data_IF_615746275401
#
_entry.id   IF_615746275401
#
_cell.length_a   1.000
_cell.length_b   1.000
_cell.length_c   1.000
_cell.angle_alpha   90.00
_cell.angle_beta   90.00
_cell.angle_gamma   90.00
#
_symmetry.space_group_name_H-M   'P 1'
#
loop_
_entity.id
_entity.type
_entity.pdbx_description
1 polymer ?
#
# COMPACT_ATOMS: atom_id res chain seq x y z
N UNK A 1 23.11 -15.99 16.82
CA UNK A 1 23.59 -14.94 16.07
C UNK A 1 22.88 -14.98 14.44
N UNK A 2 22.08 -13.87 14.31
CA UNK A 2 20.96 -13.60 12.98
C UNK A 2 22.02 -12.71 12.20
N UNK A 3 22.88 -13.75 11.71
CA UNK A 3 23.87 -13.21 10.64
C UNK A 3 23.30 -13.42 9.29
N UNK A 4 22.82 -12.28 8.95
CA UNK A 4 22.20 -11.70 7.59
C UNK A 4 23.25 -12.10 6.54
N UNK A 5 22.88 -12.48 5.50
CA UNK A 5 23.93 -12.71 4.52
C UNK A 5 23.54 -12.46 3.29
N UNK A 6 23.53 -11.59 2.28
CA UNK A 6 23.56 -10.31 1.05
C UNK A 6 23.15 -11.77 -0.30
N UNK A 7 23.84 -12.55 -0.10
CA UNK A 7 23.91 -13.94 -1.62
C UNK A 7 22.56 -14.50 -1.14
N UNK A 8 22.65 -14.98 0.23
CA UNK A 8 21.41 -16.01 0.50
C UNK A 8 20.24 -15.09 0.51
N UNK A 9 20.06 -13.83 1.01
CA UNK A 9 19.23 -12.72 0.60
C UNK A 9 18.91 -12.78 -0.92
N UNK A 10 19.64 -12.53 -2.07
CA UNK A 10 19.29 -12.68 -3.19
C UNK A 10 18.66 -13.71 -4.18
N UNK A 11 19.46 -14.76 -3.44
CA UNK A 11 19.10 -15.72 -3.80
C UNK A 11 17.41 -16.15 -3.74
N UNK A 12 17.09 -16.03 -2.45
CA UNK A 12 15.80 -15.87 -1.82
C UNK A 12 14.49 -14.88 -2.32
N UNK A 13 15.30 -14.14 -2.93
CA UNK A 13 14.34 -13.00 -3.68
C UNK A 13 14.52 -13.66 -5.01
N UNK A 14 15.25 -13.45 -5.81
CA UNK A 14 14.96 -14.29 -6.92
C UNK A 14 14.04 -15.43 -6.97
N UNK A 15 14.05 -16.57 -6.04
CA UNK A 15 13.53 -17.49 -6.10
C UNK A 15 11.92 -17.15 -5.93
N UNK A 16 11.87 -16.45 -4.27
CA UNK A 16 10.25 -15.69 -4.71
C UNK A 16 9.71 -15.04 -6.06
N UNK A 17 10.55 -13.83 -7.10
CA UNK A 17 9.93 -13.45 -7.88
C UNK A 17 9.64 -14.50 -9.30
N UNK A 18 10.45 -15.30 -9.19
CA UNK A 18 10.48 -15.99 -9.75
C UNK A 18 8.45 -16.90 -9.22
N UNK A 19 8.54 -17.51 -8.07
CA UNK A 19 7.30 -17.87 -8.04
C UNK A 19 6.17 -17.10 -8.44
N UNK A 20 6.13 -15.59 -7.46
CA UNK A 20 5.48 -14.73 -7.59
C UNK A 20 5.20 -13.86 -8.90
N UNK A 21 5.53 -14.32 -10.24
CA UNK A 21 6.15 -13.63 -11.02
C UNK A 21 4.45 -13.71 -11.84
N UNK A 22 3.38 -14.42 -11.78
CA UNK A 22 2.30 -14.47 -12.41
C UNK A 22 1.09 -13.59 -11.53
N UNK A 23 1.46 -12.93 -10.17
CA UNK A 23 0.96 -12.05 -9.14
C UNK A 23 1.26 -10.59 -9.82
N UNK A 24 2.66 -10.23 -10.27
CA UNK A 24 3.16 -9.37 -10.82
C UNK A 24 2.65 -9.02 -11.94
N UNK A 25 2.38 -9.88 -13.11
CA UNK A 25 2.06 -10.19 -14.25
C UNK A 25 0.54 -9.49 -14.40
N UNK A 26 -0.32 -10.21 -13.51
CA UNK A 26 -1.49 -9.56 -13.67
C UNK A 26 -1.37 -8.39 -12.38
N UNK A 27 -1.06 -8.23 -11.55
CA UNK A 27 -0.69 -6.84 -11.19
C UNK A 27 -0.51 -5.74 -11.87
N UNK A 28 0.28 -5.87 -12.76
CA UNK A 28 0.72 -4.57 -13.78
C UNK A 28 -0.65 -4.86 -14.82
N UNK A 29 -1.26 -5.71 -15.20
CA UNK A 29 -2.68 -5.79 -16.51
C UNK A 29 -3.76 -5.03 -15.96
N UNK A 30 -3.63 -5.31 -14.46
CA UNK A 30 -5.23 -4.91 -13.88
C UNK A 30 -4.80 -3.62 -13.25
N UNK A 31 -3.29 -3.13 -13.07
CA UNK A 31 -3.82 -1.49 -12.93
C UNK A 31 -3.69 -0.89 -13.94
N UNK A 32 -2.84 -1.29 -14.58
CA UNK A 32 -3.26 -0.89 -16.75
C UNK A 32 -4.04 -0.80 -17.32
N UNK A 33 -5.30 -1.66 -16.90
CA UNK A 33 -6.49 -1.40 -17.27
C UNK A 33 -7.57 -0.88 -16.47
N UNK A 34 -7.46 -0.87 -15.62
CA UNK A 34 -8.29 -0.32 -14.94
C UNK A 34 -7.87 1.55 -14.92
N UNK A 35 -6.53 1.78 -14.96
CA UNK A 35 -6.22 3.02 -14.87
C UNK A 35 -6.70 3.44 -16.17
N UNK A 36 -6.41 2.94 -17.45
CA UNK A 36 -6.72 3.53 -18.60
C UNK A 36 -7.89 3.69 -18.96
N UNK A 37 -8.99 2.60 -18.52
CA UNK A 37 -10.47 2.52 -18.17
C UNK A 37 -11.20 4.00 -17.60
N UNK A 38 -10.16 4.09 -16.35
CA UNK A 38 -10.74 5.56 -15.64
C UNK A 38 -10.02 6.42 -16.47
N UNK A 39 -9.05 7.10 -17.08
CA UNK A 39 -8.39 8.00 -17.80
C UNK A 39 -9.25 8.22 -18.68
N UNK A 40 -9.81 7.27 -19.29
CA UNK A 40 -10.46 7.84 -20.69
C UNK A 40 -11.93 8.51 -20.36
N UNK A 41 -12.41 7.75 -19.06
CA UNK A 41 -13.79 8.08 -18.12
C UNK A 41 -13.92 9.43 -18.38
N UNK A 42 -12.39 9.91 -18.15
CA UNK A 42 -13.06 11.09 -17.17
C UNK A 42 -12.44 12.18 -18.33
N UNK A 43 -11.55 11.85 -19.14
CA UNK A 43 -10.98 12.49 -20.59
C UNK A 43 -11.48 12.21 -21.83
N UNK A 44 -12.44 11.52 -22.24
CA UNK A 44 -13.31 12.05 -23.00
C UNK A 44 -14.62 12.34 -22.94
N UNK A 45 -15.12 13.10 -21.82
CA UNK A 45 -16.16 14.09 -21.52
C UNK A 45 -17.14 13.16 -21.63
N UNK A 46 -17.49 12.17 -21.02
CA UNK A 46 -18.49 10.97 -20.72
C UNK A 46 -19.01 11.44 -19.42
N UNK A 47 -18.13 11.92 -18.30
CA UNK A 47 -18.36 12.76 -17.13
C UNK A 47 -18.18 14.42 -17.24
N UNK A 48 -19.02 15.02 -17.43
CA UNK A 48 -18.43 16.92 -17.18
C UNK A 48 -18.60 17.23 -16.20
N UNK A 49 -17.31 17.34 -15.75
CA UNK A 49 -17.50 18.16 -14.40
C UNK A 49 -17.55 19.63 -14.81
N UNK A 50 -17.99 20.32 -14.17
CA UNK A 50 -17.71 22.09 -14.01
C UNK A 50 -17.84 22.74 -15.57
N UNK A 51 -18.75 21.32 -16.65
CA UNK A 51 -18.81 22.02 -18.01
C UNK A 51 -17.99 22.10 -18.66
N UNK A 52 -16.48 21.84 -18.20
CA UNK A 52 -15.24 21.76 -18.95
C UNK A 52 -14.57 20.42 -19.64
N UNK A 53 -14.73 20.39 -20.86
CA UNK A 53 -14.23 19.25 -21.71
C UNK A 53 -12.92 18.60 -21.27
N UNK A 54 -12.91 17.60 -20.39
CA UNK A 54 -11.33 16.56 -20.15
C UNK A 54 -11.67 17.14 -18.37
N UNK A 55 -11.87 16.43 -17.71
CA UNK A 55 -11.55 16.05 -16.24
C UNK A 55 -9.91 16.05 -15.63
N UNK A 56 -8.92 16.59 -16.52
CA UNK A 56 -7.46 15.84 -16.18
C UNK A 56 -7.09 15.73 -14.45
N UNK A 57 -7.56 17.34 -13.68
CA UNK A 57 -7.60 17.16 -12.23
C UNK A 57 -8.13 16.15 -11.51
N UNK A 58 -9.41 15.30 -11.96
CA UNK A 58 -10.27 14.38 -11.43
C UNK A 58 -9.01 13.07 -11.40
N UNK A 59 -8.70 12.59 -12.48
CA UNK A 59 -7.73 11.54 -13.14
C UNK A 59 -6.32 12.05 -12.01
N UNK A 60 -6.05 12.97 -11.81
CA UNK A 60 -4.48 13.29 -10.81
C UNK A 60 -5.16 12.81 -9.67
N UNK A 61 -6.23 13.28 -9.06
CA UNK A 61 -6.24 12.78 -7.76
C UNK A 61 -6.67 11.41 -7.52
N UNK A 62 -7.72 11.04 -8.55
CA UNK A 62 -7.55 9.41 -8.49
C UNK A 62 -6.28 8.76 -8.80
N UNK A 63 -5.34 8.81 -9.02
CA UNK A 63 -3.94 8.76 -9.27
C UNK A 63 -2.99 8.39 -7.84
N UNK A 64 -3.50 9.19 -7.34
CA UNK A 64 -2.51 9.93 -5.86
C UNK A 64 -3.14 8.61 -5.14
N UNK A 65 -4.91 9.07 -5.14
CA UNK A 65 -5.25 8.09 -4.07
C UNK A 65 -5.00 6.61 -4.14
N UNK A 66 -4.55 5.95 -5.50
CA UNK A 66 -4.68 5.14 -5.71
C UNK A 66 -3.45 4.51 -5.03
N UNK A 67 -2.37 5.43 -5.56
CA UNK A 67 -0.74 4.98 -4.62
C UNK A 67 -0.87 5.26 -3.24
N UNK A 68 -1.74 6.18 -2.60
CA UNK A 68 -1.56 6.40 -1.50
C UNK A 68 -2.47 4.77 -0.75
N UNK A 69 -3.37 5.17 -1.18
CA UNK A 69 -4.56 3.31 -0.56
C UNK A 69 -3.32 1.60 -1.29
N UNK A 70 -2.67 2.25 -2.44
CA UNK A 70 -1.53 0.85 -2.48
C UNK A 70 -0.96 0.93 -1.55
N UNK A 71 -0.14 1.90 -0.94
CA UNK A 71 0.99 1.84 0.21
C UNK A 71 0.36 1.56 0.92
N UNK A 72 -0.56 2.12 1.84
CA UNK A 72 -1.39 1.73 2.91
C UNK A 72 -1.98 0.38 2.93
N UNK A 73 -2.29 -0.21 2.25
CA UNK A 73 -3.11 -1.81 2.02
C UNK A 73 -1.96 -2.65 1.63
N UNK A 74 -0.88 -2.43 1.00
CA UNK A 74 0.29 -2.92 0.38
C UNK A 74 0.94 -4.05 1.22
N UNK A 75 1.46 -3.63 2.62
CA UNK A 75 1.72 -4.51 3.36
C UNK A 75 1.04 -5.75 3.83
N UNK A 76 -0.30 -5.46 3.82
CA UNK A 76 -1.02 -7.13 3.90
C UNK A 76 -1.36 -7.63 2.94
N UNK A 77 -0.83 -7.59 1.32
CA UNK A 77 -0.33 -8.72 0.43
C UNK A 77 1.32 -9.46 0.52
N UNK A 78 1.70 -9.04 1.60
CA UNK A 78 3.72 -9.41 1.76
C UNK A 78 3.23 -11.31 1.62
N UNK A 79 2.19 -12.11 2.45
CA UNK A 79 1.90 -13.41 2.16
C UNK A 79 1.15 -14.08 1.15
N UNK A 80 0.75 -13.22 0.27
CA UNK A 80 -0.30 -13.53 -1.22
C UNK A 80 0.20 -14.77 -1.90
N UNK A 81 1.58 -15.05 -2.13
CA UNK A 81 1.51 -16.31 -2.62
C UNK A 81 1.62 -17.69 -1.68
N UNK A 82 1.50 -17.37 -0.03
CA UNK A 82 1.44 -18.74 0.78
C UNK A 82 0.02 -18.59 1.06
N UNK A 83 -0.75 -19.54 -0.10
CA UNK A 83 -2.08 -19.95 0.52
C UNK A 83 -2.01 -21.17 1.07
N UNK A 84 -1.35 -21.93 0.35
CA UNK A 84 -1.38 -23.49 0.67
C UNK A 84 -0.60 -23.76 1.77
N UNK A 85 -0.53 -25.54 2.58
CA UNK A 85 0.37 -25.34 3.59
C UNK A 85 1.65 -25.90 2.67
N UNK A 86 1.57 -26.28 1.84
CA UNK A 86 2.97 -27.08 1.14
C UNK A 86 3.59 -25.72 0.66
N UNK A 87 3.05 -24.54 0.04
CA UNK A 87 4.06 -23.11 0.24
C UNK A 87 4.36 -22.74 1.41
N UNK A 88 3.84 -22.53 2.38
CA UNK A 88 4.43 -22.02 3.70
C UNK A 88 5.76 -22.98 3.99
N UNK A 89 5.60 -24.77 3.68
CA UNK A 89 6.40 -25.61 3.76
C UNK A 89 7.95 -25.46 2.96
N UNK A 90 7.41 -25.08 1.87
CA UNK A 90 8.53 -24.54 1.49
C UNK A 90 9.44 -23.43 1.17
N UNK A 91 8.91 -22.58 1.54
CA UNK A 91 9.30 -21.27 2.52
C UNK A 91 10.28 -21.38 3.50
N UNK A 92 9.33 -22.59 4.49
CA UNK A 92 10.03 -22.66 5.73
C UNK A 92 11.37 -23.58 5.50
N UNK A 93 11.52 -24.40 4.72
CA UNK A 93 12.47 -25.15 4.21
C UNK A 93 13.68 -24.53 3.46
N UNK A 94 13.64 -23.48 2.94
CA UNK A 94 14.79 -22.60 2.45
C UNK A 94 15.53 -22.77 3.38
N UNK A 95 17.21 -22.75 3.22
CA UNK A 95 18.38 -22.55 4.13
C UNK A 95 18.34 -20.87 4.32
N UNK A 96 17.41 -19.98 5.08
CA UNK A 96 17.93 -18.61 5.08
C UNK A 96 17.13 -18.36 6.15
N UNK A 97 17.16 -17.20 7.01
CA UNK A 97 17.26 -16.96 8.53
C UNK A 97 15.38 -16.34 8.47
N UNK A 98 14.76 -16.54 9.35
CA UNK A 98 13.52 -15.85 9.71
C UNK A 98 13.81 -14.96 9.45
N UNK A 99 14.69 -13.84 9.96
CA UNK A 99 14.30 -12.40 9.21
C UNK A 99 14.64 -12.20 7.36
N UNK A 100 15.43 -12.80 7.20
CA UNK A 100 15.70 -13.09 5.68
C UNK A 100 14.31 -13.07 4.96
N UNK A 101 13.34 -14.22 5.62
CA UNK A 101 12.34 -14.82 4.92
C UNK A 101 11.02 -13.89 5.18
N UNK A 102 11.80 -13.12 6.11
CA UNK A 102 10.22 -12.25 6.51
C UNK A 102 10.46 -10.58 5.36
N UNK A 103 11.64 -9.65 5.99
CA UNK A 103 12.24 -9.23 4.63
C UNK A 103 11.69 -9.15 3.55
N UNK A 104 12.30 -11.00 3.07
CA UNK A 104 11.95 -10.90 1.66
C UNK A 104 10.14 -10.84 1.36
N UNK A 105 9.74 -11.39 1.90
CA UNK A 105 8.15 -11.76 1.73
C UNK A 105 7.52 -10.43 1.79
N UNK A 106 7.98 -8.89 2.54
CA UNK A 106 7.35 -7.39 2.58
C UNK A 106 8.16 -6.77 1.02
N UNK A 107 9.08 -7.39 0.94
CA UNK A 107 10.34 -6.42 -0.09
C UNK A 107 9.06 -6.82 -1.55
N UNK A 108 8.22 -7.96 -1.58
CA UNK A 108 7.29 -8.36 -2.21
C UNK A 108 6.09 -7.71 -2.59
N UNK A 109 5.35 -6.79 -1.79
CA UNK A 109 4.59 -5.28 -2.28
C UNK A 109 5.27 -3.96 -2.31
N UNK A 110 6.74 -4.07 -1.96
CA UNK A 110 7.56 -2.77 -2.33
C UNK A 110 7.50 -2.87 -3.97
N UNK A 111 7.94 -3.67 -4.85
CA UNK A 111 7.86 -3.98 -6.07
C UNK A 111 6.44 -4.01 -7.16
N UNK A 112 5.38 -3.70 -6.51
CA UNK A 112 4.30 -3.55 -6.94
C UNK A 112 4.24 -1.73 -6.72
N UNK A 113 4.61 -1.17 -6.40
CA UNK A 113 4.91 0.54 -6.79
C UNK A 113 5.61 0.54 -7.78
N UNK A 114 6.89 0.48 -8.00
CA UNK A 114 7.56 0.62 -9.35
C UNK A 114 6.57 0.37 -10.73
N UNK A 115 5.89 -1.17 -10.56
CA UNK A 115 5.03 -1.65 -11.73
C UNK A 115 3.92 -1.00 -11.63
N UNK A 116 3.38 -0.52 -10.82
CA UNK A 116 2.01 0.61 -10.76
C UNK A 116 2.51 1.68 -11.35
N UNK A 117 3.71 2.14 -11.41
CA UNK A 117 4.00 3.55 -11.92
C UNK A 117 3.84 3.12 -13.67
N UNK A 118 5.00 2.10 -13.77
CA UNK A 118 5.09 1.48 -15.30
C UNK A 118 3.34 1.80 -15.93
N UNK A 119 2.52 1.01 -15.32
CA UNK A 119 1.48 0.84 -15.56
C UNK A 119 0.74 1.99 -15.49
N UNK A 120 0.52 2.79 -15.34
CA UNK A 120 -0.10 4.39 -15.15
C UNK A 120 0.44 5.31 -15.88
N UNK A 121 2.05 5.13 -16.15
CA UNK A 121 2.35 6.00 -17.55
C UNK A 121 2.14 4.98 -18.98
N UNK A 122 2.26 3.49 -19.00
CA UNK A 122 1.41 3.15 -19.90
C UNK A 122 -0.08 3.53 -20.26
N UNK A 123 -0.99 3.70 -19.46
CA UNK A 123 -2.47 4.17 -19.33
C UNK A 123 -2.42 5.62 -19.55
N UNK A 124 -1.66 6.72 -19.18
CA UNK A 124 -1.39 8.13 -19.41
C UNK A 124 -0.92 8.23 -21.02
N UNK A 125 -0.07 7.26 -21.59
CA UNK A 125 0.12 7.48 -23.03
C UNK A 125 -1.14 7.10 -24.16
N UNK A 126 -1.72 5.86 -23.43
CA UNK A 126 -3.05 5.64 -24.02
C UNK A 126 -4.07 6.55 -24.09
N UNK A 127 -4.25 7.29 -23.16
CA UNK A 127 -5.34 8.17 -22.86
C UNK A 127 -4.96 9.15 -23.85
N UNK A 128 -3.60 9.45 -23.97
CA UNK A 128 -3.18 10.93 -24.72
C UNK A 128 -3.66 10.68 -26.15
N UNK A 129 -3.15 9.26 -26.68
CA UNK A 129 -3.21 9.12 -28.42
C UNK A 129 -4.79 9.11 -28.31
N UNK A 130 -5.49 8.54 -27.46
CA UNK A 130 -6.78 8.08 -28.01
C UNK A 130 -7.74 9.35 -27.87
N UNK A 131 -7.47 10.77 -26.69
CA UNK A 131 -8.05 11.63 -26.93
C UNK A 131 -7.88 12.64 -28.32
N UNK A 132 -6.40 12.17 -28.56
CA UNK A 132 -5.83 13.03 -29.63
C UNK A 132 -6.38 12.82 -31.35
N UNK A 133 -6.44 12.08 -31.23
CA UNK A 133 -7.22 11.06 -31.89
C UNK A 133 -9.13 10.85 -32.58
N UNK A 134 -9.05 11.31 -31.36
CA UNK A 134 -10.60 11.65 -31.27
C UNK A 134 -11.16 12.94 -31.92
N UNK A 135 -9.79 14.03 -31.62
CA UNK A 135 -9.74 15.16 -32.14
C UNK A 135 -10.13 16.13 -30.87
N UNK A 136 -9.95 16.24 -29.81
CA UNK A 136 -10.66 16.37 -28.73
C UNK A 136 -9.88 17.80 -28.22
N UNK A 137 -10.41 18.92 -28.17
CA UNK A 137 -9.63 20.67 -28.15
C UNK A 137 -8.61 20.12 -26.88
N UNK A 138 -8.75 19.62 -25.53
CA UNK A 138 -7.39 19.38 -24.91
C UNK A 138 -6.91 18.57 -24.74
N UNK A 139 -5.88 18.37 -25.08
CA UNK A 139 -4.82 16.84 -24.58
C UNK A 139 -3.82 17.36 -23.74
N UNK A 140 -3.89 16.48 -23.02
CA UNK A 140 -2.22 16.63 -21.68
C UNK A 140 -2.08 15.43 -20.99
N UNK A 141 -1.27 15.65 -20.90
CA UNK A 141 -0.48 14.37 -19.55
C UNK A 141 -1.23 14.56 -18.72
N UNK A 142 -1.78 13.11 -17.93
CA UNK A 142 -3.14 12.92 -16.08
C UNK A 142 -1.14 13.31 -15.46
N UNK A 143 -0.08 12.55 -15.63
CA UNK A 143 1.18 12.56 -14.77
C UNK A 143 1.74 13.84 -14.48
N UNK A 144 1.61 14.91 -15.69
CA UNK A 144 1.74 16.13 -15.08
C UNK A 144 0.71 16.70 -14.03
N UNK A 145 -0.27 16.58 -14.22
CA UNK A 145 -1.44 16.94 -13.38
C UNK A 145 -0.91 16.19 -11.41
N UNK A 146 -0.70 15.05 -11.78
CA UNK A 146 -0.40 14.35 -10.45
C UNK A 146 0.85 15.01 -9.95
N UNK A 147 2.04 15.90 -10.22
CA UNK A 147 2.95 16.26 -9.73
C UNK A 147 2.15 17.84 -9.45
N UNK A 148 1.85 18.56 -10.07
CA UNK A 148 0.81 19.66 -9.56
C UNK A 148 0.29 19.81 -8.52
N UNK A 149 -0.35 18.20 -8.97
CA UNK A 149 -1.28 18.23 -7.05
C UNK A 149 -0.68 18.06 -5.76
N UNK A 150 0.34 17.25 -6.37
CA UNK A 150 1.15 16.83 -5.03
C UNK A 150 1.95 17.75 -4.49
N UNK A 151 2.36 19.01 -5.27
CA UNK A 151 3.39 20.28 -5.17
C UNK A 151 2.47 20.99 -4.66
N UNK A 152 1.39 21.45 -5.01
CA UNK A 152 0.04 22.30 -4.49
C UNK A 152 -0.20 21.73 -2.99
N UNK A 153 -0.39 20.59 -2.86
CA UNK A 153 -0.70 19.70 -1.58
C UNK A 153 0.57 19.97 -0.55
N UNK A 154 1.40 19.78 -0.81
CA UNK A 154 2.86 19.57 -0.05
C UNK A 154 3.10 21.35 0.34
N UNK A 155 3.05 22.60 -0.14
CA UNK A 155 2.58 23.88 -0.11
C UNK A 155 1.65 24.27 0.76
N UNK A 156 0.65 23.70 0.98
CA UNK A 156 -0.49 23.86 1.70
C UNK A 156 -0.75 23.79 3.24
N UNK A 157 0.67 22.64 3.63
CA UNK A 157 0.69 22.09 4.97
C UNK A 157 2.01 22.44 5.85
N UNK A 158 2.02 22.87 6.97
CA UNK A 158 2.99 23.07 7.50
C UNK A 158 3.82 21.73 7.68
N UNK A 159 4.98 22.29 8.40
CA UNK A 159 6.27 21.02 8.43
C UNK A 159 5.64 20.13 9.39
N UNK A 160 4.79 20.58 10.65
CA UNK A 160 4.57 19.58 11.58
C UNK A 160 3.15 19.02 11.04
N UNK A 161 2.38 19.50 10.65
CA UNK A 161 1.68 19.26 9.56
C UNK A 161 1.44 17.97 8.94
N UNK A 162 2.55 18.01 8.17
CA UNK A 162 3.39 16.74 6.84
C UNK A 162 3.92 16.23 7.80
N UNK A 163 4.34 15.84 8.80
CA UNK A 163 5.28 15.09 9.43
C UNK A 163 3.79 14.37 10.34
N UNK A 164 2.73 15.25 10.97
CA UNK A 164 1.61 13.65 11.45
C UNK A 164 0.89 13.18 10.50
N UNK A 165 0.70 13.57 9.18
CA UNK A 165 0.12 13.38 7.75
C UNK A 165 1.12 11.90 7.42
N UNK A 166 2.73 12.18 7.60
CA UNK A 166 3.74 10.99 7.61
C UNK A 166 3.56 9.87 8.25
N UNK A 167 3.51 10.14 9.72
CA UNK A 167 3.66 8.96 10.77
C UNK A 167 2.49 8.42 11.14
N UNK A 168 1.02 8.66 10.77
CA UNK A 168 -0.28 8.84 10.64
C UNK A 168 -0.35 7.21 9.47
N UNK A 169 0.15 7.59 8.20
CA UNK A 169 0.12 6.84 7.17
C UNK A 169 1.29 5.57 7.10
N UNK A 170 2.36 5.97 8.16
CA UNK A 170 3.03 4.95 8.17
C UNK A 170 2.21 3.97 9.89
N UNK A 171 1.53 4.66 10.54
CA UNK A 171 1.04 3.48 11.16
C UNK A 171 0.02 2.80 11.07
N UNK A 172 -0.73 3.57 10.29
CA UNK A 172 -2.09 2.82 9.31
C UNK A 172 -0.88 1.64 8.38
N UNK A 173 -0.53 1.81 7.95
CA UNK A 173 0.69 1.07 7.43
C UNK A 173 0.87 -0.15 7.89
N UNK A 174 1.45 0.25 9.38
CA UNK A 174 1.94 -0.94 10.23
C UNK A 174 1.10 -1.70 10.60
N UNK A 175 -0.38 -1.27 10.68
CA UNK A 175 -1.31 -2.08 11.47
C UNK A 175 -1.67 -3.09 10.08
N UNK A 176 -2.01 -2.68 8.92
CA UNK A 176 -1.95 -3.94 8.05
C UNK A 176 -0.78 -4.67 7.53
N UNK A 177 0.47 -4.49 8.10
CA UNK A 177 1.75 -5.36 8.15
C UNK A 177 1.08 -6.48 9.36
N UNK A 178 0.48 -6.76 10.55
CA UNK A 178 0.54 -6.95 11.33
C UNK A 178 -0.89 -7.97 10.76
N UNK A 179 -1.51 -7.30 10.22
CA UNK A 179 -2.64 -8.03 9.86
C UNK A 179 -2.42 -9.06 9.17
N UNK A 180 -1.90 -8.58 7.54
CA UNK A 180 -0.89 -9.51 7.01
C UNK A 180 -0.49 -10.55 7.69
N UNK A 181 0.33 -10.53 8.64
CA UNK A 181 1.01 -11.62 9.51
C UNK A 181 0.15 -12.69 10.05
N UNK A 182 -0.99 -11.86 10.92
CA UNK A 182 -2.06 -12.50 11.28
C UNK A 182 -2.92 -13.50 10.97
N UNK A 183 -3.26 -12.58 9.49
CA UNK A 183 -4.56 -13.35 8.49
C UNK A 183 -3.84 -14.05 7.78
N UNK A 184 -2.73 -14.21 7.18
CA UNK A 184 -2.14 -14.92 6.21
C UNK A 184 -1.87 -15.87 5.46
N UNK A 185 -3.25 -16.84 5.79
CA UNK A 185 -4.02 -18.23 5.51
C UNK A 185 -4.99 -17.82 4.71
N UNK A 186 -5.59 -16.58 4.70
CA UNK A 186 -6.75 -16.03 3.88
C UNK A 186 -6.68 -15.22 3.13
N UNK A 187 -7.83 -15.78 1.50
CA UNK A 187 -7.10 -15.10 0.61
C UNK A 187 -7.90 -13.14 0.68
N UNK A 188 -8.58 -12.55 1.68
CA UNK A 188 -8.97 -11.47 2.14
C UNK A 188 -8.06 -10.88 3.12
N UNK A 189 -7.21 -11.13 3.36
CA UNK A 189 -6.62 -10.35 4.37
C UNK A 189 -6.42 -9.17 4.81
N UNK A 190 -6.62 -7.74 3.46
CA UNK A 190 -6.96 -6.77 3.66
C UNK A 190 -8.11 -6.15 4.07
N UNK A 191 -9.34 -7.22 3.56
CA UNK A 191 -10.52 -7.03 4.19
C UNK A 191 -10.86 -7.21 5.79
N UNK A 192 -10.00 -8.61 5.98
CA UNK A 192 -10.15 -8.16 7.88
C UNK A 192 -9.92 -7.55 8.66
N UNK A 193 -8.59 -7.15 7.91
CA UNK A 193 -7.79 -6.14 9.08
C UNK A 193 -8.64 -4.30 8.65
N UNK A 194 -9.40 -4.65 7.41
CA UNK A 194 -10.06 -3.20 7.74
C UNK A 194 -11.42 -3.14 8.69
N UNK A 195 -12.14 -4.20 8.41
CA UNK A 195 -13.08 -4.75 9.35
C UNK A 195 -12.80 -4.90 11.01
N UNK A 196 -11.73 -5.25 11.22
CA UNK A 196 -11.14 -4.86 12.62
C UNK A 196 -11.00 -3.44 12.84
N UNK A 197 -9.92 -2.71 12.05
CA UNK A 197 -10.25 -1.18 12.37
C UNK A 197 -11.34 -0.60 12.48
N UNK A 198 -12.41 -0.87 11.47
CA UNK A 198 -13.61 -0.03 11.54
C UNK A 198 -14.43 -0.49 12.80
N UNK A 199 -14.26 -1.78 13.51
CA UNK A 199 -14.92 -2.25 15.02
C UNK A 199 -14.30 -1.65 15.58
N UNK A 200 -12.69 -1.48 15.90
CA UNK A 200 -12.08 -0.99 16.52
C UNK A 200 -12.88 1.14 16.80
N UNK A 201 -12.45 1.53 15.67
CA UNK A 201 -12.84 2.91 15.73
C UNK A 201 -14.28 3.04 15.83
N UNK A 202 -15.36 2.29 15.85
CA UNK A 202 -16.29 2.66 16.44
C UNK A 202 -16.50 2.76 17.78
N UNK A 203 -15.28 1.04 18.77
CA UNK A 203 -15.90 1.47 19.63
C UNK A 203 -15.27 2.63 20.21
N UNK A 204 -13.98 2.97 19.74
CA UNK A 204 -13.16 4.02 20.58
C UNK A 204 -14.04 5.67 20.26
N UNK A 205 -14.70 5.82 19.44
CA UNK A 205 -15.78 7.03 18.96
C UNK A 205 -17.06 6.62 19.58
N UNK A 206 -17.60 5.65 20.35
CA UNK A 206 -18.47 5.29 21.13
C UNK A 206 -18.16 5.75 22.51
N UNK A 207 -16.75 5.10 23.39
CA UNK A 207 -16.38 6.18 24.47
C UNK A 207 -15.69 7.15 24.39
N UNK A 208 -15.32 7.81 23.56
CA UNK A 208 -14.69 9.17 23.23
C UNK A 208 -15.82 10.18 23.81
N UNK A 209 -15.84 11.43 24.51
CA UNK A 209 -16.72 12.73 24.60
C UNK A 209 -16.38 13.26 23.42
N UNK A 210 -18.01 13.52 22.89
CA UNK A 210 -17.74 14.70 21.72
C UNK A 210 -17.05 15.99 22.43
N UNK A 211 -15.82 15.92 21.57
CA UNK A 211 -15.49 17.49 21.76
C UNK A 211 -16.64 18.94 20.94
N UNK A 212 -16.72 19.75 21.78
CA UNK A 212 -17.69 20.54 21.47
C UNK A 212 -16.93 21.72 20.19
N UNK A 213 -15.68 21.78 20.28
CA UNK A 213 -14.98 22.65 19.96
C UNK A 213 -14.27 22.13 18.33
N UNK A 214 -15.03 22.00 17.50
CA UNK A 214 -14.49 21.83 16.05
C UNK A 214 -13.62 22.48 15.12
N UNK A 215 -13.71 24.19 16.06
CA UNK A 215 -13.14 24.96 15.30
C UNK A 215 -11.68 25.45 16.06
N UNK A 216 -10.98 24.44 17.49
CA UNK A 216 -9.68 24.79 17.78
C UNK A 216 -8.88 24.13 17.23
N UNK A 217 -7.81 25.02 16.58
CA UNK A 217 -6.29 24.11 15.94
C UNK A 217 -6.11 23.79 17.13
N UNK A 218 -5.51 22.27 17.17
CA UNK A 218 -4.45 21.58 18.01
C UNK A 218 -3.19 22.29 18.18
N UNK A 219 -2.94 22.67 19.35
CA UNK A 219 -1.63 23.29 20.18
C UNK A 219 -0.67 22.37 19.14
N UNK A 220 0.90 22.22 18.42
CA UNK A 220 1.56 22.05 17.93
C UNK A 220 2.53 21.14 18.69
N UNK A 221 2.57 21.56 20.08
CA UNK A 221 2.96 20.56 20.90
C UNK A 221 2.02 18.88 21.60
N UNK A 222 1.01 19.51 21.11
CA UNK A 222 0.02 17.75 21.41
C UNK A 222 0.02 17.20 20.26
N UNK A 223 0.08 18.07 18.82
CA UNK A 223 0.43 17.34 18.07
C UNK A 223 1.76 16.59 17.85
N UNK A 224 2.86 16.69 18.41
CA UNK A 224 4.31 16.43 18.42
C UNK A 224 4.02 15.33 19.52
N UNK A 225 3.58 15.44 20.62
CA UNK A 225 3.27 13.73 21.92
C UNK A 225 2.93 12.95 20.98
N UNK A 226 1.52 13.33 19.78
CA UNK A 226 0.60 12.49 19.60
C UNK A 226 1.61 11.44 18.28
N UNK A 227 2.61 12.16 17.66
CA UNK A 227 3.52 11.98 16.68
C UNK A 227 4.30 10.95 17.05
N UNK A 228 4.95 11.46 18.55
CA UNK A 228 5.87 10.47 19.09
C UNK A 228 5.69 9.23 19.58
N UNK A 229 4.07 9.00 20.22
CA UNK A 229 3.27 8.20 20.84
C UNK A 229 2.88 7.09 19.15
N UNK A 230 2.52 7.75 18.21
CA UNK A 230 2.06 7.13 16.89
C UNK A 230 3.56 6.39 16.52
N UNK A 231 4.49 6.97 16.62
CA UNK A 231 5.62 6.59 16.02
C UNK A 231 6.41 5.16 17.17
N UNK A 232 5.98 4.94 18.19
CA UNK A 232 6.28 4.28 18.77
C UNK A 232 5.72 2.82 18.55
N UNK A 233 4.12 3.03 17.96
CA UNK A 233 3.01 2.60 18.04
C UNK A 233 3.50 1.14 16.71
N UNK A 234 4.01 2.25 15.68
CA UNK A 234 4.25 2.19 14.35
C UNK A 234 5.43 0.68 14.53
N UNK A 235 6.88 1.11 15.62
CA UNK A 235 7.75 0.02 15.66
C UNK A 235 7.39 -0.95 16.39
N UNK A 236 6.27 -0.82 17.43
CA UNK A 236 5.67 -2.24 18.06
C UNK A 236 4.79 -2.76 16.88
N UNK A 237 3.98 -2.41 16.13
CA UNK A 237 3.37 -2.89 15.38
C UNK A 237 4.49 -3.96 14.66
N UNK A 238 5.69 -3.09 13.54
CA UNK A 238 6.23 -3.97 12.93
C UNK A 238 6.99 -4.86 13.81
N UNK A 239 6.67 -4.74 14.92
CA UNK A 239 8.29 -6.15 15.63
C UNK A 239 7.29 -7.01 16.04
N UNK A 240 5.60 -6.82 16.17
CA UNK A 240 4.89 -7.79 16.22
C UNK A 240 4.34 -8.69 15.11
N UNK A 241 4.48 -7.93 14.15
CA UNK A 241 4.11 -8.63 12.66
C UNK A 241 5.72 -9.60 12.15
N UNK A 242 6.89 -9.19 12.76
CA UNK A 242 7.67 -10.27 12.69
C UNK A 242 7.66 -11.13 13.61
N UNK A 243 7.04 -11.18 15.23
CA UNK A 243 6.96 -12.11 15.77
C UNK A 243 5.89 -13.21 15.53
N UNK A 244 4.96 -12.46 14.94
CA UNK A 244 3.65 -13.65 14.56
C UNK A 244 4.44 -14.16 13.44
N UNK A 245 5.33 -13.72 12.46
CA UNK A 245 5.50 -14.49 11.58
C UNK A 245 6.88 -15.49 12.26
N UNK A 246 7.42 -15.20 12.91
CA UNK A 246 8.49 -16.38 13.28
C UNK A 246 7.42 -17.57 14.10
N UNK A 247 6.70 -17.53 14.84
CA UNK A 247 5.93 -18.09 16.28
C UNK A 247 5.56 -19.63 15.18
N UNK A 248 5.08 -19.64 13.87
CA UNK A 248 4.73 -20.11 12.95
C UNK A 248 5.23 -21.56 12.53
N UNK A 249 7.11 -21.07 12.37
CA UNK A 249 7.94 -22.18 11.84
C UNK A 249 7.33 -23.16 12.99
N UNK A 250 7.13 -23.11 14.21
CA UNK A 250 7.16 -24.11 15.31
C UNK A 250 6.14 -24.92 15.61
N UNK A 251 5.61 -25.11 14.09
CA UNK A 251 4.03 -26.12 13.80
C UNK A 251 4.70 -27.76 13.12
N UNK A 252 5.85 -27.04 11.86
CA UNK A 252 6.63 -28.09 11.48
C UNK A 252 7.32 -29.03 12.48
N UNK A 253 6.28 -29.99 13.32
CA UNK A 253 6.98 -31.31 13.60
C UNK A 253 6.91 -32.28 12.52
N UNK A 254 8.30 -32.62 12.19
CA UNK A 254 8.96 -33.52 11.68
C UNK A 254 8.54 -34.80 12.61
N UNK A 255 7.60 -34.95 12.75
CA UNK A 255 7.86 -36.45 13.33
C UNK A 255 8.28 -37.43 11.98
N UNK A 256 9.25 -37.78 12.41
CA UNK A 256 10.31 -38.82 11.33
C UNK A 256 9.45 -40.33 12.19
N UNK A 257 8.94 -41.03 11.08
CA UNK A 257 8.59 -42.39 10.81
C UNK A 257 9.74 -43.00 9.99
#
# INVERSE_FOLDING_TARGET
MIQFDSNRFGKLAMWSLRNDRSYYVRSFLQIFAVQTLMFLFFTTGVLKINNNSGNYSACGVITIMFFLITFLIGPSTMFYSLKGKHDKQALMLLPASNFEKYLMRYSTWIIILPIGVVATLGADLIQYLVNWLMGHPYTSFVFTRVFELIGKGLDALNAQELNSFVICNMWLHSIYAIGGSFFRSRKYTWVLTTLVIIVISLLVAWVMPESSNENAQTPTHVMAIADAITAILVMVNFWLSYRCFCRTQNIGKFINF
#
